data_IF_856138000556
#
_entry.id   IF_856138000556
#
_cell.length_a   1.000
_cell.length_b   1.000
_cell.length_c   1.000
_cell.angle_alpha   90.00
_cell.angle_beta   90.00
_cell.angle_gamma   90.00
#
_symmetry.space_group_name_H-M   'P 1'
#
loop_
_entity.id
_entity.type
_entity.pdbx_description
1 polymer ?
#
# COMPACT_ATOMS: atom_id res chain seq x y z
N UNK A 1 7.83 -0.22 -33.04
CA UNK A 1 8.58 -0.37 -32.01
C UNK A 1 8.29 1.47 -32.04
N UNK A 2 8.13 2.36 -32.50
CA UNK A 2 8.21 3.96 -32.30
C UNK A 2 6.95 4.24 -31.73
N UNK A 3 5.82 3.51 -32.15
CA UNK A 3 4.03 3.66 -31.67
C UNK A 3 4.33 3.35 -30.17
N UNK A 4 4.75 2.14 -29.48
CA UNK A 4 4.88 1.65 -28.05
C UNK A 4 5.70 2.77 -27.20
N UNK A 5 6.65 3.00 -28.16
CA UNK A 5 7.62 4.21 -27.10
C UNK A 5 7.01 5.58 -27.24
N UNK A 6 6.02 6.09 -27.48
CA UNK A 6 5.73 7.67 -27.71
C UNK A 6 4.72 7.84 -26.69
N UNK A 7 3.83 7.07 -26.21
CA UNK A 7 2.79 6.77 -24.53
C UNK A 7 4.18 6.94 -23.06
N UNK A 8 5.16 6.13 -23.18
CA UNK A 8 6.20 6.23 -22.37
C UNK A 8 7.20 7.42 -22.60
N UNK A 9 7.75 7.69 -24.02
CA UNK A 9 8.32 9.67 -23.77
C UNK A 9 7.22 10.66 -23.33
N UNK A 10 6.20 10.43 -24.15
CA UNK A 10 5.15 12.10 -23.48
C UNK A 10 4.75 11.67 -22.45
N UNK A 11 4.19 10.84 -21.49
CA UNK A 11 3.49 10.46 -20.10
C UNK A 11 4.46 9.95 -19.07
N UNK A 12 5.81 10.15 -19.27
CA UNK A 12 6.66 9.58 -18.30
C UNK A 12 8.16 9.80 -18.40
N UNK A 13 8.80 9.83 -19.49
CA UNK A 13 9.93 10.82 -19.48
C UNK A 13 10.09 12.47 -19.75
N UNK A 14 8.80 12.73 -20.40
CA UNK A 14 8.97 14.32 -20.67
C UNK A 14 8.50 14.86 -18.94
N UNK A 15 7.16 14.79 -18.76
CA UNK A 15 7.13 15.24 -17.58
C UNK A 15 8.49 14.77 -16.63
N UNK A 16 8.71 13.41 -16.10
CA UNK A 16 9.95 13.90 -15.38
C UNK A 16 11.04 14.59 -15.66
N UNK A 17 11.45 14.74 -17.20
CA UNK A 17 12.86 15.92 -17.77
C UNK A 17 12.36 16.96 -17.33
N UNK A 18 10.90 17.40 -17.22
CA UNK A 18 10.78 18.42 -16.89
C UNK A 18 10.65 18.81 -15.16
N UNK A 19 9.87 18.03 -14.25
CA UNK A 19 10.38 17.99 -13.20
C UNK A 19 12.15 18.27 -12.95
N UNK A 20 12.89 17.37 -13.18
CA UNK A 20 14.38 17.55 -13.13
C UNK A 20 14.63 19.15 -13.51
N UNK A 21 14.35 19.22 -14.24
CA UNK A 21 14.59 21.07 -14.81
C UNK A 21 14.54 22.12 -14.05
N UNK A 22 12.71 21.76 -13.79
CA UNK A 22 12.47 23.00 -12.48
C UNK A 22 13.45 22.43 -11.25
N UNK A 23 14.05 21.92 -10.38
CA UNK A 23 14.42 21.08 -9.73
C UNK A 23 15.93 21.65 -9.05
N UNK A 24 16.50 21.53 -10.97
CA UNK A 24 17.88 22.37 -10.59
C UNK A 24 18.05 23.66 -11.16
N UNK A 25 17.22 23.93 -11.99
CA UNK A 25 17.25 25.68 -11.90
C UNK A 25 16.66 26.33 -10.64
N UNK A 26 15.82 25.51 -9.87
CA UNK A 26 14.89 26.33 -9.05
C UNK A 26 15.87 25.94 -7.74
N UNK A 27 16.80 25.70 -7.73
CA UNK A 27 17.77 25.03 -6.53
C UNK A 27 16.80 24.57 -5.37
N UNK A 28 15.92 23.57 -5.46
CA UNK A 28 14.79 23.62 -4.54
C UNK A 28 15.88 22.64 -3.45
N UNK A 29 15.67 22.62 -2.45
CA UNK A 29 16.01 22.37 -1.12
C UNK A 29 15.40 21.08 -0.62
N UNK A 30 16.17 19.59 -0.50
CA UNK A 30 15.71 18.23 -0.40
C UNK A 30 15.67 18.45 0.76
N UNK A 31 16.81 19.01 1.55
CA UNK A 31 16.53 19.10 3.41
C UNK A 31 16.21 19.72 4.14
N UNK A 32 15.03 20.46 3.23
CA UNK A 32 14.55 21.59 4.22
C UNK A 32 13.36 20.30 4.92
N UNK A 33 13.02 20.47 6.30
CA UNK A 33 12.78 20.42 7.26
C UNK A 33 11.35 19.55 7.07
N UNK A 34 10.39 20.78 6.77
CA UNK A 34 9.30 20.21 5.79
C UNK A 34 9.14 18.88 4.97
N UNK A 35 9.37 18.91 3.91
CA UNK A 35 10.37 17.90 2.84
C UNK A 35 10.31 16.45 3.60
N UNK A 36 11.65 16.70 4.23
CA UNK A 36 11.68 15.40 5.43
C UNK A 36 11.20 14.56 5.99
N UNK A 37 10.63 15.74 6.95
CA UNK A 37 9.28 15.10 7.49
C UNK A 37 8.24 14.51 6.67
N UNK A 38 7.85 15.33 5.64
CA UNK A 38 6.78 14.90 4.98
C UNK A 38 6.96 13.54 4.21
N UNK A 39 8.45 13.09 3.27
CA UNK A 39 8.86 12.17 3.48
C UNK A 39 8.78 10.59 4.46
N UNK A 40 9.31 11.06 5.64
CA UNK A 40 9.11 10.49 6.77
C UNK A 40 7.50 10.00 6.75
N UNK A 41 6.94 10.64 6.75
CA UNK A 41 5.53 10.54 6.86
C UNK A 41 4.81 8.98 6.25
N UNK A 42 5.07 9.87 4.90
CA UNK A 42 4.84 9.57 3.37
C UNK A 42 5.12 7.48 3.64
N UNK A 43 6.81 7.29 4.17
CA UNK A 43 7.26 5.85 4.41
C UNK A 43 6.66 5.33 5.23
N UNK A 44 6.76 6.14 7.03
CA UNK A 44 6.44 4.94 7.63
C UNK A 44 4.35 4.58 7.81
N UNK A 45 3.77 5.46 6.98
CA UNK A 45 2.32 4.85 6.57
C UNK A 45 2.06 4.22 5.60
N UNK A 46 3.43 3.85 4.57
CA UNK A 46 3.61 3.03 3.50
C UNK A 46 3.98 1.94 3.85
N UNK A 47 4.77 1.88 4.80
CA UNK A 47 4.93 0.40 5.70
C UNK A 47 4.04 0.28 6.88
N UNK A 48 3.69 0.47 7.28
CA UNK A 48 2.93 0.18 8.30
C UNK A 48 1.28 -0.41 7.67
N UNK A 49 0.68 0.67 6.66
CA UNK A 49 -0.26 0.18 5.81
C UNK A 49 -0.04 -1.22 4.97
N UNK A 50 0.91 -1.12 4.28
CA UNK A 50 1.09 -2.37 4.02
C UNK A 50 1.77 -3.91 4.62
N UNK A 51 2.30 -3.69 5.49
CA UNK A 51 2.76 -4.87 6.65
C UNK A 51 1.19 -5.43 7.25
N UNK A 52 0.35 -4.45 7.54
CA UNK A 52 -0.91 -4.68 8.35
C UNK A 52 -2.42 -5.46 7.19
N UNK A 53 -1.86 -4.72 6.01
CA UNK A 53 -2.88 -5.13 4.58
C UNK A 53 -2.16 -6.40 4.39
N UNK A 54 -0.89 -6.98 4.18
CA UNK A 54 -0.40 -8.62 4.10
C UNK A 54 -0.08 -9.03 4.66
N UNK A 55 -0.54 -8.94 6.23
CA UNK A 55 -0.87 -9.73 7.22
C UNK A 55 -2.47 -10.22 7.04
N UNK A 56 -2.98 -9.47 7.27
CA UNK A 56 -4.93 -9.62 7.00
C UNK A 56 -5.05 -10.75 5.65
N UNK A 57 -4.28 -10.22 4.58
CA UNK A 57 -4.46 -11.25 3.44
C UNK A 57 -3.79 -12.03 3.90
N UNK A 58 -2.72 -12.55 4.70
CA UNK A 58 -1.96 -14.19 4.68
C UNK A 58 -3.01 -14.67 5.63
N UNK A 59 -3.47 -14.02 6.40
CA UNK A 59 -4.27 -14.86 7.67
C UNK A 59 -5.49 -15.33 7.37
N UNK A 60 -6.32 -14.26 6.20
CA UNK A 60 -7.11 -14.84 5.70
C UNK A 60 -7.35 -16.32 5.16
N UNK A 61 -5.57 -16.10 3.37
CA UNK A 61 -5.54 -16.90 2.75
C UNK A 61 -5.07 -18.30 3.69
N UNK A 62 -4.70 -18.17 4.25
CA UNK A 62 -4.15 -19.58 5.51
C UNK A 62 -5.38 -20.24 5.96
N UNK A 63 -6.22 -18.95 6.41
CA UNK A 63 -7.37 -19.85 7.10
C UNK A 63 -8.21 -20.31 6.05
N UNK A 64 -8.54 -19.72 5.21
CA UNK A 64 -9.23 -20.04 3.80
C UNK A 64 -9.03 -21.40 3.26
N UNK A 65 -8.03 -21.74 3.17
CA UNK A 65 -7.58 -22.62 2.77
C UNK A 65 -7.27 -24.50 3.95
N UNK A 66 -7.79 -24.30 4.88
CA UNK A 66 -8.17 -24.72 5.91
C UNK A 66 -9.97 -25.40 6.07
N UNK A 67 -10.06 -24.36 6.31
CA UNK A 67 -11.76 -24.08 6.67
C UNK A 67 -12.34 -23.26 5.69
N UNK A 68 -13.47 -23.59 4.67
CA UNK A 68 -14.61 -23.16 4.39
C UNK A 68 -14.85 -22.34 5.13
N UNK A 69 -14.87 -21.62 5.68
CA UNK A 69 -15.69 -20.48 6.51
C UNK A 69 -16.26 -19.58 5.54
N UNK A 70 -17.73 -19.17 5.41
CA UNK A 70 -18.59 -18.45 4.57
C UNK A 70 -18.43 -17.20 5.02
N UNK A 71 -17.67 -16.88 6.09
CA UNK A 71 -17.84 -15.08 7.27
C UNK A 71 -16.66 -15.09 6.37
N UNK A 72 -15.42 -15.71 6.47
CA UNK A 72 -13.94 -15.26 6.05
C UNK A 72 -14.16 -14.83 4.25
N UNK A 73 -14.97 -15.88 4.12
CA UNK A 73 -14.67 -15.34 2.30
C UNK A 73 -15.85 -14.48 1.96
N UNK A 74 -17.05 -14.20 2.59
CA UNK A 74 -17.81 -13.00 2.78
C UNK A 74 -16.95 -11.70 2.72
N UNK A 75 -15.91 -11.65 4.07
CA UNK A 75 -15.43 -10.51 4.55
C UNK A 75 -14.21 -9.88 3.60
N UNK A 76 -13.71 -11.27 2.67
CA UNK A 76 -12.32 -11.12 2.22
C UNK A 76 -13.00 -10.64 0.87
N UNK A 77 -14.46 -10.85 0.32
CA UNK A 77 -14.91 -10.09 -1.08
C UNK A 77 -15.39 -8.97 -0.97
N UNK A 78 -15.53 -8.81 0.47
CA UNK A 78 -16.18 -7.15 0.61
C UNK A 78 -15.22 -6.35 0.85
N UNK A 79 -13.62 -6.95 1.25
CA UNK A 79 -12.75 -5.69 1.58
C UNK A 79 -12.15 -5.26 0.06
N UNK A 80 -11.96 -6.33 -0.98
CA UNK A 80 -11.62 -6.61 -2.47
C UNK A 80 -12.82 -5.69 -2.72
N UNK A 81 -13.67 -5.20 -2.79
CA UNK A 81 -14.77 -4.00 -3.10
C UNK A 81 -14.15 -2.44 -2.66
N UNK A 82 -13.02 -2.40 -1.88
CA UNK A 82 -12.84 -1.34 -1.25
C UNK A 82 -12.28 -0.92 -2.30
N UNK A 83 -10.96 -1.87 -3.35
CA UNK A 83 -10.66 -0.77 -4.41
C UNK A 83 -11.01 -0.53 -5.71
N UNK A 84 -12.66 -0.83 -6.05
CA UNK A 84 -13.31 -0.15 -6.78
C UNK A 84 -13.96 1.15 -6.67
N UNK A 85 -13.90 1.30 -4.75
CA UNK A 85 -14.39 2.87 -4.48
C UNK A 85 -13.20 3.63 -4.73
N UNK A 86 -13.92 5.02 -5.78
CA UNK A 86 -12.93 6.37 -5.27
C UNK A 86 -12.18 6.72 -4.30
N UNK A 87 -11.26 7.11 -3.62
CA UNK A 87 -10.38 7.22 -2.38
C UNK A 87 -11.22 8.82 -1.53
N UNK A 88 -11.79 9.38 -2.31
CA UNK A 88 -13.12 10.54 -1.70
C UNK A 88 -13.59 9.78 -0.91
N UNK A 89 -15.06 8.87 -1.89
CA UNK A 89 -16.09 8.41 -1.33
C UNK A 89 -15.76 7.53 0.17
N UNK A 90 -14.72 6.84 -0.28
CA UNK A 90 -14.22 5.70 0.75
C UNK A 90 -13.65 7.00 2.08
N UNK A 91 -12.57 8.23 1.75
CA UNK A 91 -12.45 8.64 3.37
C UNK A 91 -14.33 9.48 3.95
N UNK A 92 -15.20 9.98 2.76
CA UNK A 92 -15.69 10.41 3.39
C UNK A 92 -16.71 9.66 4.46
N UNK A 93 -17.13 8.44 3.82
CA UNK A 93 -17.71 7.35 4.48
C UNK A 93 -17.14 6.99 5.91
N UNK A 94 -15.24 6.57 5.90
CA UNK A 94 -14.65 6.36 7.06
C UNK A 94 -14.72 7.38 8.13
N UNK A 95 -14.58 8.97 7.61
CA UNK A 95 -15.25 9.56 8.57
C UNK A 95 -16.40 10.16 8.91
N UNK A 96 -17.74 9.78 8.44
CA UNK A 96 -19.23 9.54 8.93
C UNK A 96 -18.84 8.41 10.04
N UNK A 97 -18.48 7.27 9.96
CA UNK A 97 -18.14 6.25 10.79
C UNK A 97 -17.39 6.37 12.10
N UNK A 98 -16.13 7.06 11.74
CA UNK A 98 -15.47 7.56 13.40
C UNK A 98 -15.84 8.74 14.04
N UNK A 99 -16.76 9.55 13.40
CA UNK A 99 -17.07 10.45 13.93
C UNK A 99 -18.94 9.57 14.72
N UNK A 100 -18.92 8.65 13.98
CA UNK A 100 -20.46 8.10 14.73
C UNK A 100 -20.03 7.52 16.13
N UNK A 101 -18.46 6.89 15.96
CA UNK A 101 -17.78 6.22 16.78
C UNK A 101 -17.71 6.99 18.21
N UNK A 102 -16.79 8.04 17.57
CA UNK A 102 -16.86 9.14 18.56
C UNK A 102 -17.45 9.70 19.99
N UNK A 103 -18.44 10.26 18.80
CA UNK A 103 -19.97 10.20 19.64
C UNK A 103 -20.63 9.05 20.72
N UNK A 104 -20.10 7.82 20.44
CA UNK A 104 -20.70 6.88 21.03
C UNK A 104 -19.28 6.38 22.32
N UNK A 105 -18.50 6.85 21.87
CA UNK A 105 -17.26 6.71 22.94
C UNK A 105 -17.47 8.11 24.07
N UNK A 106 -17.80 9.20 23.50
CA UNK A 106 -17.76 9.84 24.21
C UNK A 106 -19.30 9.97 25.86
N UNK A 107 -20.07 9.47 25.10
CA UNK A 107 -21.36 8.83 25.83
C UNK A 107 -20.85 8.27 26.57
N UNK A 108 -19.99 7.55 26.69
CA UNK A 108 -19.05 6.51 27.92
C UNK A 108 -17.96 7.61 28.72
N UNK A 109 -17.77 8.35 28.28
CA UNK A 109 -16.82 9.44 29.06
C UNK A 109 -15.35 9.27 28.60
N UNK A 110 -15.49 8.34 27.66
CA UNK A 110 -13.59 8.05 27.53
C UNK A 110 -13.14 9.25 26.63
N UNK A 111 -11.89 9.88 27.29
CA UNK A 111 -11.54 11.03 26.16
C UNK A 111 -10.36 10.35 25.00
N UNK A 112 -10.78 9.63 23.96
CA UNK A 112 -10.27 9.27 22.65
C UNK A 112 -11.16 9.80 21.87
N UNK A 113 -10.43 10.73 20.61
CA UNK A 113 -10.78 10.63 19.18
C UNK A 113 -10.28 10.11 17.96
N UNK A 114 -10.80 9.38 17.71
CA UNK A 114 -11.36 8.99 16.38
C UNK A 114 -10.95 9.40 15.24
N UNK A 115 -12.01 10.50 15.17
CA UNK A 115 -11.90 11.43 13.63
C UNK A 115 -10.83 12.47 13.73
N UNK A 116 -10.11 12.54 12.79
CA UNK A 116 -8.61 13.43 12.64
C UNK A 116 -7.33 12.79 13.25
N UNK A 117 -7.62 11.20 13.40
CA UNK A 117 -6.51 10.67 14.25
C UNK A 117 -5.64 9.19 12.42
N UNK A 118 -4.69 8.97 12.63
CA UNK A 118 -3.73 8.10 12.06
C UNK A 118 -5.07 7.01 11.57
N UNK A 119 -5.55 6.66 12.46
CA UNK A 119 -6.32 5.17 12.54
C UNK A 119 -6.96 5.36 11.49
N UNK A 120 -8.12 6.39 11.29
CA UNK A 120 -8.86 6.38 9.96
C UNK A 120 -8.05 6.00 8.76
N UNK A 121 -6.61 7.18 8.35
CA UNK A 121 -6.33 6.60 7.37
C UNK A 121 -5.53 5.61 7.17
N UNK A 122 -5.44 4.56 8.15
CA UNK A 122 -5.05 3.36 7.36
C UNK A 122 -6.06 2.50 7.91
N UNK A 123 -7.09 2.85 8.37
CA UNK A 123 -8.39 1.40 7.73
C UNK A 123 -8.59 2.61 6.33
N UNK A 124 -8.32 3.48 5.78
CA UNK A 124 -8.86 4.06 4.54
C UNK A 124 -8.16 3.21 3.35
N UNK A 125 -6.38 2.83 3.91
CA UNK A 125 -5.68 2.63 3.11
C UNK A 125 -5.38 0.83 2.55
N UNK A 126 -5.82 0.56 4.11
CA UNK A 126 -6.11 -1.06 4.26
C UNK A 126 -7.19 -1.52 3.43
N UNK A 127 -8.10 -0.76 3.21
CA UNK A 127 -9.70 -1.22 2.57
C UNK A 127 -9.56 -0.77 1.11
N UNK A 128 -8.44 -0.26 0.75
CA UNK A 128 -8.19 0.59 -0.31
C UNK A 128 -7.16 -0.09 -1.60
N UNK A 129 -5.96 -0.88 -0.74
CA UNK A 129 -4.89 -1.78 -1.00
C UNK A 129 -4.99 -3.40 -0.71
N UNK A 130 -6.42 -3.49 -0.01
CA UNK A 130 -6.59 -4.94 0.04
C UNK A 130 -6.57 -5.76 -1.30
N UNK A 131 -7.27 -5.54 -2.15
CA UNK A 131 -7.32 -6.82 -3.22
C UNK A 131 -6.17 -7.06 -3.55
N UNK A 132 -5.25 -5.69 -4.00
CA UNK A 132 -3.98 -5.45 -4.30
C UNK A 132 -3.17 -6.49 -3.59
N UNK A 133 -2.95 -6.93 -2.27
CA UNK A 133 -2.45 -7.69 -1.07
C UNK A 133 -2.92 -9.13 -1.44
N UNK A 134 -4.27 -9.37 -1.62
CA UNK A 134 -5.18 -10.79 -1.77
C UNK A 134 -4.87 -11.12 -2.77
N UNK A 135 -4.68 -10.74 -4.16
CA UNK A 135 -4.72 -11.36 -5.25
C UNK A 135 -3.21 -11.40 -5.28
N UNK A 136 -2.41 -11.03 -4.74
CA UNK A 136 -0.75 -11.11 -4.57
C UNK A 136 -0.59 -12.49 -3.92
N UNK A 137 -1.25 -12.19 -2.72
CA UNK A 137 -0.57 -13.55 -1.48
C UNK A 137 -1.62 -14.78 -2.10
N UNK A 138 -2.80 -14.79 -2.33
CA UNK A 138 -3.91 -15.81 -2.78
C UNK A 138 -2.94 -16.69 -4.56
N UNK A 139 -2.41 -16.17 -5.52
CA UNK A 139 -1.77 -16.34 -6.05
C UNK A 139 -0.16 -17.00 -5.70
N UNK A 140 0.06 -16.91 -4.53
CA UNK A 140 1.27 -17.97 -4.06
C UNK A 140 1.44 -18.42 -3.40
N UNK A 141 -0.26 -18.97 -2.54
CA UNK A 141 -0.87 -20.13 -1.85
C UNK A 141 -1.22 -20.76 -2.75
N UNK A 142 -2.02 -20.55 -3.99
CA UNK A 142 -2.10 -21.39 -5.42
C UNK A 142 -0.92 -22.10 -5.74
N UNK A 143 0.71 -21.41 -5.52
CA UNK A 143 1.44 -22.59 -5.95
C UNK A 143 2.12 -23.47 -4.53
N UNK A 144 1.54 -23.98 -3.84
CA UNK A 144 1.43 -24.38 -2.75
C UNK A 144 0.95 -25.57 -2.73
N UNK A 145 1.29 -26.97 -3.21
CA UNK A 145 0.75 -28.31 -3.27
C UNK A 145 -0.34 -28.53 -1.79
N UNK A 146 -1.20 -29.17 -2.16
CA UNK A 146 -2.42 -29.59 -0.64
C UNK A 146 -0.99 -30.93 -0.28
N UNK A 147 -0.58 -31.75 -0.95
CA UNK A 147 0.29 -32.59 -0.39
C UNK A 147 0.82 -32.23 0.60
N UNK A 148 1.47 -31.16 0.94
CA UNK A 148 2.11 -30.50 1.51
C UNK A 148 1.54 -30.58 3.32
N UNK A 149 0.25 -30.11 2.82
CA UNK A 149 -0.82 -30.19 3.92
C UNK A 149 -1.11 -31.22 4.78
N UNK A 150 -1.34 -32.38 4.27
CA UNK A 150 -1.45 -33.43 3.97
C UNK A 150 -0.09 -34.45 5.23
N UNK A 151 1.06 -34.02 4.42
CA UNK A 151 2.36 -34.85 5.02
C UNK A 151 2.52 -33.82 6.57
N UNK A 152 2.61 -32.54 6.12
CA UNK A 152 2.52 -31.66 7.81
C UNK A 152 1.25 -32.48 8.59
N UNK A 153 0.06 -33.19 8.19
CA UNK A 153 -0.65 -33.84 9.46
C UNK A 153 0.20 -34.91 10.00
N UNK A 154 0.47 -35.65 8.80
CA UNK A 154 0.99 -36.89 8.92
C UNK A 154 2.85 -36.67 10.41
N UNK A 155 3.27 -35.39 10.25
CA UNK A 155 3.92 -35.39 10.83
C UNK A 155 3.45 -34.52 12.18
N UNK A 156 2.48 -34.30 12.64
CA UNK A 156 1.46 -33.71 13.53
C UNK A 156 1.73 -32.26 14.10
N UNK A 157 1.71 -31.42 12.63
CA UNK A 157 2.91 -30.13 12.42
C UNK A 157 0.87 -29.23 12.02
N UNK A 158 0.61 -28.68 13.14
CA UNK A 158 -0.97 -28.26 12.33
C UNK A 158 -1.15 -26.55 12.81
N UNK A 159 -2.09 -25.97 12.60
CA UNK A 159 -2.43 -24.86 13.46
C UNK A 159 -1.05 -23.60 13.09
N UNK A 160 -0.63 -22.40 14.22
CA UNK A 160 0.20 -21.79 14.39
C UNK A 160 1.64 -22.37 13.63
N UNK A 161 1.59 -23.50 14.11
CA UNK A 161 3.48 -23.86 13.75
C UNK A 161 3.40 -24.43 12.03
N UNK A 162 2.42 -24.89 12.01
CA UNK A 162 2.03 -24.78 10.16
C UNK A 162 2.27 -23.95 9.76
N UNK A 163 1.27 -22.95 10.53
CA UNK A 163 1.48 -21.41 9.05
C UNK A 163 2.78 -20.91 9.08
N UNK A 164 3.81 -20.52 10.55
CA UNK A 164 4.52 -19.82 10.71
C UNK A 164 6.21 -20.90 9.76
N UNK A 165 5.86 -22.19 10.07
CA UNK A 165 6.99 -23.40 9.75
C UNK A 165 7.12 -23.53 8.45
N UNK A 166 5.85 -23.56 7.67
CA UNK A 166 5.47 -24.30 6.45
C UNK A 166 5.33 -22.92 5.62
N UNK A 167 4.13 -22.47 5.93
CA UNK A 167 3.13 -21.63 4.99
C UNK A 167 4.47 -20.48 4.60
N UNK A 168 4.69 -20.12 5.97
CA UNK A 168 5.37 -18.83 5.97
C UNK A 168 6.45 -18.66 5.04
N UNK A 169 7.23 -19.58 5.20
CA UNK A 169 9.01 -19.75 4.32
C UNK A 169 8.29 -20.18 2.62
N UNK A 170 7.02 -20.40 2.59
CA UNK A 170 6.83 -21.51 0.81
C UNK A 170 6.10 -20.17 0.22
N UNK A 171 5.95 -18.83 0.84
CA UNK A 171 4.98 -17.77 0.68
C UNK A 171 5.90 -16.47 0.46
N UNK A 172 6.74 -16.45 1.42
CA UNK A 172 7.89 -14.94 1.31
C UNK A 172 8.18 -13.78 0.89
N UNK A 173 8.33 -14.78 -0.89
CA UNK A 173 8.23 -14.05 -1.86
C UNK A 173 7.09 -13.47 -2.32
N UNK A 174 5.95 -13.77 -2.12
CA UNK A 174 4.56 -13.02 -2.12
C UNK A 174 4.27 -11.84 -1.77
N UNK A 175 5.21 -12.44 0.13
CA UNK A 175 4.35 -11.62 1.05
C UNK A 175 5.57 -10.14 0.28
N UNK A 176 6.54 -10.30 0.24
CA UNK A 176 7.63 -9.58 -0.03
C UNK A 176 7.03 -8.61 -1.10
N UNK A 177 6.09 -9.51 -2.01
CA UNK A 177 5.80 -8.93 -3.47
C UNK A 177 4.04 -8.00 -3.12
N UNK A 178 3.25 -8.84 -1.82
CA UNK A 178 2.34 -7.63 -1.68
C UNK A 178 2.80 -6.39 -0.67
N UNK A 179 3.90 -6.19 0.05
CA UNK A 179 4.00 -5.53 0.76
C UNK A 179 5.06 -4.47 -0.18
N UNK A 180 5.86 -4.46 -1.30
CA UNK A 180 6.16 -3.36 -2.40
C UNK A 180 4.73 -2.99 -3.06
N UNK A 181 3.60 -3.73 -3.46
CA UNK A 181 2.69 -3.25 -4.08
C UNK A 181 1.97 -2.55 -3.09
N UNK A 182 1.65 -2.59 -2.10
CA UNK A 182 0.74 -1.96 -1.34
C UNK A 182 1.65 -0.63 -0.72
N UNK A 183 2.70 -0.48 -0.64
CA UNK A 183 3.66 0.49 -0.38
C UNK A 183 3.83 1.30 -0.88
N UNK A 184 3.95 1.08 -2.28
CA UNK A 184 3.82 1.60 -4.11
C UNK A 184 2.62 2.74 -3.71
N UNK A 185 1.58 1.60 -3.87
CA UNK A 185 0.03 2.32 -3.96
C UNK A 185 0.05 3.88 -2.86
N UNK A 186 0.38 3.40 -1.71
CA UNK A 186 0.08 4.34 -0.36
C UNK A 186 0.69 5.48 -0.42
N UNK A 187 1.97 5.19 -0.89
CA UNK A 187 2.82 6.35 -0.87
C UNK A 187 2.56 7.13 -1.95
N UNK A 188 1.42 7.26 -3.25
CA UNK A 188 1.16 8.15 -3.92
C UNK A 188 -0.48 8.23 -3.64
N UNK A 189 -0.96 7.98 -2.76
CA UNK A 189 -2.61 7.94 -2.39
C UNK A 189 -2.72 9.54 -1.91
N UNK A 190 -3.55 10.21 -2.83
CA UNK A 190 -3.94 11.45 -2.61
C UNK A 190 -5.13 11.53 -1.73
N UNK A 191 -6.02 11.45 -2.75
CA UNK A 191 -7.83 12.03 -2.06
C UNK A 191 -8.38 11.12 -0.83
N UNK A 192 -7.87 10.25 -0.36
CA UNK A 192 -8.13 9.35 1.23
C UNK A 192 -7.76 10.32 2.33
N UNK A 193 -6.15 10.40 1.60
CA UNK A 193 -5.16 11.35 2.74
C UNK A 193 -5.41 12.42 3.02
N UNK A 194 -5.77 13.31 2.17
CA UNK A 194 -6.32 14.81 2.11
C UNK A 194 -7.45 15.14 3.01
N UNK A 195 -8.59 14.32 3.52
CA UNK A 195 -9.45 14.08 4.24
C UNK A 195 -9.18 13.61 5.36
N UNK A 196 -8.03 12.46 5.86
CA UNK A 196 -8.37 11.70 6.96
C UNK A 196 -7.53 12.22 7.37
N UNK A 197 -6.40 12.64 6.68
CA UNK A 197 -4.78 12.97 7.53
C UNK A 197 -4.86 13.95 9.38
N UNK A 198 -4.48 13.71 9.93
CA UNK A 198 -4.42 14.83 10.83
C UNK A 198 -4.26 16.34 10.72
N UNK A 199 -4.24 17.01 11.67
CA UNK A 199 -3.61 18.33 11.20
C UNK A 199 -2.08 18.08 11.62
N UNK A 200 -1.27 19.28 10.56
CA UNK A 200 -0.04 19.33 10.66
C UNK A 200 0.89 18.00 10.14
N UNK A 201 0.02 17.15 9.83
CA UNK A 201 0.66 15.83 9.15
C UNK A 201 0.87 15.37 7.69
N UNK A 202 1.68 15.99 6.99
CA UNK A 202 1.85 16.22 5.80
C UNK A 202 2.39 14.79 5.02
N UNK A 203 2.16 14.27 3.37
CA UNK A 203 3.15 13.42 3.23
C UNK A 203 3.10 13.78 1.82
N UNK A 204 4.06 13.52 1.05
CA UNK A 204 5.21 14.03 -0.09
C UNK A 204 3.45 14.07 -1.12
N UNK A 205 2.78 13.27 -1.02
CA UNK A 205 1.61 13.54 -2.28
C UNK A 205 0.75 14.75 -2.31
N UNK A 206 0.05 14.66 -0.59
CA UNK A 206 -0.27 16.29 -0.38
C UNK A 206 0.12 17.64 -0.41
N UNK A 207 1.79 16.94 0.13
CA UNK A 207 2.88 18.30 -0.62
C UNK A 207 2.88 19.20 -1.79
N UNK A 208 2.65 17.95 -2.76
CA UNK A 208 2.98 18.02 -4.25
C UNK A 208 1.96 18.68 -4.38
N UNK A 209 0.43 18.60 -3.86
CA UNK A 209 -0.19 18.53 -4.24
C UNK A 209 -0.83 20.14 -3.57
N UNK A 210 -0.55 20.63 -2.13
CA UNK A 210 -0.49 21.97 -1.62
C UNK A 210 0.00 23.32 -2.67
N UNK A 211 1.55 22.37 -2.70
CA UNK A 211 2.09 23.39 -3.94
C UNK A 211 1.68 23.89 -5.58
N UNK A 212 1.16 22.72 -6.30
CA UNK A 212 0.22 22.50 -7.50
C UNK A 212 -0.79 23.35 -7.27
N UNK A 213 -1.72 23.03 -6.07
CA UNK A 213 -2.87 24.05 -6.00
C UNK A 213 -2.83 25.37 -5.34
N UNK A 214 -1.65 25.89 -5.24
CA UNK A 214 -1.03 27.45 -4.81
C UNK A 214 -0.55 28.21 -5.94
N UNK A 215 -0.47 27.48 -7.19
CA UNK A 215 0.31 27.81 -8.49
C UNK A 215 1.74 27.50 -8.18
N UNK A 216 2.38 27.20 -7.10
CA UNK A 216 3.94 26.45 -6.95
C UNK A 216 4.33 25.37 -7.67
N UNK A 217 3.94 25.55 -8.72
CA UNK A 217 4.53 24.23 -9.58
C UNK A 217 6.24 24.53 -9.54
N UNK A 218 6.94 25.10 -9.48
CA UNK A 218 8.31 24.67 -9.31
C UNK A 218 8.47 23.74 -7.88
N UNK A 219 8.06 24.47 -6.92
CA UNK A 219 8.17 24.00 -5.49
C UNK A 219 7.23 22.61 -5.61
N UNK A 220 6.12 22.42 -6.04
CA UNK A 220 5.78 20.83 -6.13
C UNK A 220 6.66 20.43 -7.27
N UNK A 221 7.54 20.06 -7.41
CA UNK A 221 8.69 19.57 -8.48
C UNK A 221 9.47 18.55 -7.15
N UNK A 222 9.74 18.79 -5.89
CA UNK A 222 10.91 18.06 -5.43
C UNK A 222 9.96 16.82 -4.56
N UNK A 223 8.40 17.53 -3.97
CA UNK A 223 7.72 16.28 -3.58
C UNK A 223 7.44 15.21 -4.65
N UNK A 224 7.33 15.38 -5.71
CA UNK A 224 6.34 14.84 -7.68
C UNK A 224 7.78 13.75 -7.61
N UNK A 225 9.50 14.17 -7.49
CA UNK A 225 10.31 13.70 -8.15
C UNK A 225 10.78 12.61 -7.00
N UNK A 226 10.54 13.00 -5.70
CA UNK A 226 10.72 11.96 -4.41
C UNK A 226 9.55 10.59 -4.66
N UNK A 227 8.07 10.98 -4.97
CA UNK A 227 7.51 10.08 -5.19
C UNK A 227 8.09 8.88 -6.13
N UNK A 228 8.88 9.49 -7.49
CA UNK A 228 8.52 8.61 -8.21
C UNK A 228 9.80 8.06 -8.44
N UNK A 229 10.57 8.49 -7.45
CA UNK A 229 12.20 7.51 -7.32
C UNK A 229 11.39 6.45 -6.17
N UNK A 230 10.68 7.01 -4.83
CA UNK A 230 10.40 5.97 -4.35
C UNK A 230 9.63 4.63 -4.67
N UNK A 231 8.70 5.13 -5.40
CA UNK A 231 8.19 4.31 -6.21
C UNK A 231 8.47 3.53 -7.29
N UNK A 232 9.62 3.84 -7.93
CA UNK A 232 10.26 2.80 -8.54
C UNK A 232 10.95 1.93 -7.95
N UNK A 233 11.51 2.05 -6.59
CA UNK A 233 11.90 1.05 -6.17
C UNK A 233 11.54 -0.35 -5.88
N UNK A 234 10.32 -0.70 -5.48
CA UNK A 234 9.61 -1.88 -5.43
C UNK A 234 9.43 -2.46 -6.86
N UNK A 235 8.94 -1.47 -7.72
CA UNK A 235 9.21 -2.06 -8.78
C UNK A 235 10.02 -2.39 -9.79
N UNK A 236 11.59 -2.08 -9.38
CA UNK A 236 13.13 -2.81 -9.86
C UNK A 236 13.10 -3.77 -8.81
N UNK A 237 12.73 -4.13 -7.67
CA UNK A 237 12.76 -5.25 -6.89
C UNK A 237 12.02 -6.09 -7.25
N UNK A 238 10.50 -6.06 -7.77
CA UNK A 238 9.68 -6.95 -7.87
C UNK A 238 10.22 -7.38 -9.70
N UNK A 239 10.59 -6.66 -10.53
CA UNK A 239 11.42 -7.19 -11.80
C UNK A 239 12.18 -7.82 -11.35
N UNK A 240 13.40 -7.85 -10.75
CA UNK A 240 14.66 -8.51 -10.33
C UNK A 240 13.88 -9.63 -9.95
N UNK A 241 12.89 -9.99 -9.17
CA UNK A 241 12.58 -11.08 -8.27
C UNK A 241 12.31 -11.86 -9.28
N UNK A 242 11.51 -11.34 -10.49
CA UNK A 242 10.45 -12.16 -11.51
C UNK A 242 11.92 -12.79 -12.34
N UNK A 243 13.06 -11.61 -12.88
CA UNK A 243 13.96 -12.69 -13.36
C UNK A 243 14.47 -13.91 -12.73
N UNK A 244 14.91 -13.84 -11.72
CA UNK A 244 15.76 -14.33 -11.16
C UNK A 244 14.61 -16.01 -10.57
N UNK A 245 13.34 -15.87 -11.05
CA UNK A 245 12.44 -17.00 -10.34
C UNK A 245 11.96 -17.61 -11.68
N UNK A 246 13.06 -17.53 -12.74
CA UNK A 246 12.48 -18.09 -14.15
C UNK A 246 14.13 -18.81 -14.18
N UNK A 247 13.75 -20.21 -14.65
CA UNK A 247 14.94 -21.35 -14.88
C UNK A 247 14.64 -21.36 -16.06
N UNK A 248 15.89 -21.20 -16.47
CA UNK A 248 16.41 -21.06 -18.07
C UNK A 248 16.78 -19.72 -18.82
N UNK A 249 17.17 -19.00 -18.32
CA UNK A 249 17.66 -17.91 -18.43
C UNK A 249 18.78 -17.16 -18.25
N UNK A 250 19.78 -18.19 -17.70
CA UNK A 250 20.91 -18.10 -17.31
C UNK A 250 22.07 -18.46 -18.21
N UNK A 251 22.20 -17.27 -19.48
CA UNK A 251 22.64 -17.81 -20.72
C UNK A 251 23.50 -16.58 -20.97
#
# INVERSE_FOLDING_TARGET
MLFCFTPIFMGFILPITELLNWTINYKLDFFNIDFLESSFNSLLLAIIAALLCTMISFLINFSSRFQSNKFLSSLSSTLMLGYAVPGLILAIGITQLLTFLDNYIEFFKFNFILTGSLIGLIIAYIIKSYALSNSTIEASFQRVSSSLDDVSKTLNISGFKLMYKIHFPLVKTGLLTSILLVGSEVIKELPATLILRPFNFETLAVSAYNYASEERMYEAAAPSIAIVIIGLIPIIILSRMIKSSRPGEAL
#
